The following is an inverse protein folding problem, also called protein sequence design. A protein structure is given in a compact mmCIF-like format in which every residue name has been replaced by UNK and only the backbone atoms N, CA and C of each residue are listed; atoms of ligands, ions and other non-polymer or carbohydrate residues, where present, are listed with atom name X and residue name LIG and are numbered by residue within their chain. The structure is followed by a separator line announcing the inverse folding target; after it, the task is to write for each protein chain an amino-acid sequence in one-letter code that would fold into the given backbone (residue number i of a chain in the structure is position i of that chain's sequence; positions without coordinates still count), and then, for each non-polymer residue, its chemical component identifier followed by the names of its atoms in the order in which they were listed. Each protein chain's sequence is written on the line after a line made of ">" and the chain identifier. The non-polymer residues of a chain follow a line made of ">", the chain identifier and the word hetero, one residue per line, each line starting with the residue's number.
data_IF_439293847941
#
_entry.id   IF_439293847941
#
_cell.length_a   1.000
_cell.length_b   1.000
_cell.length_c   1.000
_cell.angle_alpha   90.00
_cell.angle_beta   90.00
_cell.angle_gamma   90.00
#
_symmetry.space_group_name_H-M   'P 1'
#
loop_
_entity.id
_entity.type
_entity.pdbx_description
1 polymer ?
#
# COMPACT_ATOMS: atom_id res chain seq x y z
N UNK A 1 -9.05 -8.27 13.22
CA UNK A 1 -8.52 -9.00 14.61
C UNK A 1 -7.45 -8.35 15.56
N UNK A 2 -6.48 -7.41 14.43
CA UNK A 2 -5.47 -6.53 14.82
C UNK A 2 -5.75 -5.34 15.59
N UNK A 3 -7.15 -4.72 15.38
CA UNK A 3 -7.40 -3.32 15.74
C UNK A 3 -8.65 -4.21 17.16
N UNK A 4 -8.68 -5.23 17.54
CA UNK A 4 -8.90 -5.70 18.58
C UNK A 4 -7.75 -6.28 19.37
N UNK A 5 -6.51 -5.96 19.58
CA UNK A 5 -5.94 -6.49 21.00
C UNK A 5 -5.10 -5.10 21.34
N UNK A 6 -5.73 -5.21 22.44
CA UNK A 6 -5.48 -3.96 23.29
C UNK A 6 -3.58 -3.31 23.62
N UNK A 7 -2.74 -4.47 23.22
CA UNK A 7 -1.51 -4.39 22.92
C UNK A 7 -1.02 -3.94 22.14
N UNK A 8 -1.54 -3.93 20.91
CA UNK A 8 -1.35 -3.24 19.58
C UNK A 8 -1.77 -1.61 19.36
N UNK A 9 -1.06 -0.46 19.85
CA UNK A 9 -1.31 0.74 19.27
C UNK A 9 -2.12 1.20 18.83
N UNK A 10 -3.19 1.66 18.48
CA UNK A 10 -4.14 2.35 17.12
C UNK A 10 -3.58 3.02 16.52
N UNK A 11 -3.35 3.24 15.37
CA UNK A 11 -2.81 4.29 14.76
C UNK A 11 -3.95 5.70 14.50
N UNK A 12 -3.65 6.50 13.91
CA UNK A 12 -4.59 7.88 13.30
C UNK A 12 -5.09 7.52 12.39
N UNK A 13 -4.43 6.97 11.33
CA UNK A 13 -5.20 6.78 10.04
C UNK A 13 -5.28 5.22 9.88
N UNK A 14 -5.81 4.36 9.07
CA UNK A 14 -5.62 3.23 8.13
C UNK A 14 -5.44 3.33 6.93
N UNK A 15 -5.02 2.75 5.90
CA UNK A 15 -4.70 2.87 4.42
C UNK A 15 -4.71 1.34 4.62
N UNK A 16 -5.88 0.59 3.68
CA UNK A 16 -6.02 -0.69 3.28
C UNK A 16 -6.69 -0.78 1.74
N UNK A 17 -6.82 -2.10 1.39
CA UNK A 17 -7.11 -2.27 0.36
C UNK A 17 -6.17 -2.11 -1.24
N UNK A 18 -4.77 -1.79 -0.61
CA UNK A 18 -3.62 -1.35 -1.41
C UNK A 18 -3.23 -0.16 -1.96
N UNK A 19 -4.08 0.54 -1.09
CA UNK A 19 -4.41 2.01 -1.30
C UNK A 19 -5.80 2.77 -1.80
N UNK A 20 -6.76 1.73 -1.63
CA UNK A 20 -7.68 2.30 -1.97
C UNK A 20 -8.96 2.41 -0.95
N UNK A 21 -8.72 2.32 0.22
CA UNK A 21 -9.32 2.54 1.50
C UNK A 21 -8.55 3.54 2.73
N UNK A 22 -9.06 4.44 2.97
CA UNK A 22 -8.38 5.34 3.92
C UNK A 22 -9.29 5.61 5.63
N UNK A 23 -9.57 5.48 6.32
CA UNK A 23 -10.02 5.57 7.26
C UNK A 23 -9.16 6.20 8.71
N UNK A 24 -10.46 6.67 9.00
CA UNK A 24 -9.39 7.19 10.74
C UNK A 24 -9.16 5.92 11.52
N UNK A 25 -8.33 5.91 12.26
CA UNK A 25 -8.16 4.68 12.93
C UNK A 25 -8.85 4.18 14.40
N UNK A 26 -9.41 5.42 14.68
CA UNK A 26 -10.04 5.18 16.08
C UNK A 26 -11.89 4.80 15.67
N UNK A 27 -12.39 5.77 14.80
CA UNK A 27 -13.47 5.74 14.37
C UNK A 27 -14.05 4.72 13.30
N UNK A 28 -12.87 4.01 12.54
CA UNK A 28 -12.89 3.59 11.14
C UNK A 28 -13.80 4.53 10.29
N UNK A 29 -14.12 5.62 10.19
CA UNK A 29 -14.99 6.64 9.12
C UNK A 29 -14.54 6.44 8.22
N UNK A 30 -14.63 6.53 6.80
CA UNK A 30 -13.92 7.70 5.84
C UNK A 30 -13.12 8.39 5.82
N UNK A 31 -11.97 8.69 5.59
CA UNK A 31 -11.30 9.88 5.78
C UNK A 31 -11.40 10.83 4.56
N UNK A 32 -12.20 11.80 4.79
CA UNK A 32 -13.00 12.98 3.92
C UNK A 32 -11.94 13.83 3.41
N UNK A 33 -11.78 14.53 2.37
CA UNK A 33 -12.27 14.31 0.81
C UNK A 33 -11.80 13.03 0.26
N UNK A 34 -10.33 12.74 0.93
CA UNK A 34 -9.24 11.45 0.05
C UNK A 34 -10.39 10.35 -0.14
N UNK A 35 -11.32 9.50 0.65
CA UNK A 35 -11.79 8.55 -0.07
C UNK A 35 -12.84 9.00 -0.93
N UNK A 36 -13.34 10.19 -0.86
CA UNK A 36 -14.43 10.55 -1.80
C UNK A 36 -13.91 10.47 -3.22
N UNK A 37 -12.21 11.01 -3.03
CA UNK A 37 -11.43 11.47 -4.17
C UNK A 37 -11.37 9.66 -5.26
N UNK A 38 -11.50 8.87 -4.36
CA UNK A 38 -10.76 7.36 -4.87
C UNK A 38 -12.14 6.92 -5.06
N UNK A 39 -13.24 7.03 -4.49
CA UNK A 39 -14.52 6.60 -4.48
C UNK A 39 -15.31 7.19 -6.54
N UNK A 40 -15.14 8.00 -6.47
CA UNK A 40 -15.53 8.66 -7.79
C UNK A 40 -14.86 7.99 -8.88
N UNK A 41 -13.88 7.32 -8.90
CA UNK A 41 -13.36 6.62 -10.09
C UNK A 41 -13.87 4.95 -10.03
N UNK A 42 -13.94 4.61 -8.44
CA UNK A 42 -14.57 3.19 -8.34
C UNK A 42 -15.98 3.07 -9.21
N UNK A 43 -15.86 1.78 -10.24
CA UNK A 43 -16.81 1.49 -10.61
C UNK A 43 -17.36 0.54 -10.05
N UNK A 44 -16.82 -0.24 -8.78
CA UNK A 44 -17.22 -1.23 -7.85
C UNK A 44 -17.10 -2.17 -8.09
N UNK A 45 -16.84 -3.37 -6.94
CA UNK A 45 -16.58 -4.63 -6.86
C UNK A 45 -17.33 -5.52 -7.80
N UNK A 46 -18.59 -5.29 -7.76
CA UNK A 46 -19.21 -6.32 -8.65
C UNK A 46 -19.34 -6.32 -10.05
N UNK A 47 -18.75 -4.68 -10.69
CA UNK A 47 -18.12 -4.42 -12.04
C UNK A 47 -17.67 -5.14 -12.56
N UNK A 48 -16.79 -4.98 -11.94
CA UNK A 48 -15.18 -5.27 -11.66
C UNK A 48 -14.79 -6.94 -11.84
N UNK A 49 -15.79 -7.58 -10.89
CA UNK A 49 -15.56 -9.12 -10.82
C UNK A 49 -16.36 -9.87 -12.05
N UNK A 50 -17.57 -9.36 -12.35
CA UNK A 50 -18.27 -9.58 -13.74
C UNK A 50 -17.35 -9.48 -14.93
N UNK A 51 -16.31 -8.30 -14.87
CA UNK A 51 -15.31 -8.15 -15.94
C UNK A 51 -14.79 -9.40 -16.29
N UNK A 52 -14.49 -9.23 -15.14
CA UNK A 52 -13.10 -10.57 -14.71
C UNK A 52 -13.56 -12.01 -15.27
N UNK A 53 -14.53 -12.21 -15.12
CA UNK A 53 -15.51 -13.21 -14.80
C UNK A 53 -15.36 -14.28 -16.23
N UNK A 54 -14.60 -14.11 -17.32
CA UNK A 54 -14.04 -14.80 -18.47
C UNK A 54 -12.48 -15.52 -18.12
N UNK A 55 -11.67 -14.85 -17.17
CA UNK A 55 -10.60 -15.07 -17.21
C UNK A 55 -10.62 -16.25 -15.97
N UNK A 56 -11.36 -17.75 -16.26
CA UNK A 56 -11.14 -18.65 -15.15
C UNK A 56 -10.02 -19.37 -14.41
N UNK A 57 -9.22 -18.68 -15.27
CA UNK A 57 -7.41 -19.39 -14.48
C UNK A 57 -7.51 -18.21 -13.01
N UNK A 58 -8.01 -16.81 -12.70
CA UNK A 58 -7.94 -15.98 -11.73
C UNK A 58 -8.82 -16.88 -10.74
N UNK A 59 -8.26 -17.31 -9.86
CA UNK A 59 -8.90 -17.31 -8.75
C UNK A 59 -8.78 -16.08 -7.06
N UNK A 60 -10.62 -15.91 -7.31
CA UNK A 60 -10.89 -14.70 -6.21
C UNK A 60 -10.81 -14.89 -5.00
N UNK A 61 -9.98 -14.23 -4.42
CA UNK A 61 -9.68 -13.76 -3.10
C UNK A 61 -10.72 -13.89 -1.92
N UNK A 62 -11.24 -14.65 -1.16
CA UNK A 62 -12.51 -14.88 -0.15
C UNK A 62 -11.80 -14.11 1.14
N UNK A 63 -11.89 -12.68 1.11
CA UNK A 63 -11.71 -11.56 1.59
C UNK A 63 -12.98 -10.21 1.20
N UNK A 64 -13.13 -9.58 2.73
CA UNK A 64 -14.03 -8.75 2.24
C UNK A 64 -13.45 -7.47 0.94
N UNK A 65 -13.58 -7.05 0.22
CA UNK A 65 -13.12 -6.18 -1.11
C UNK A 65 -14.60 -5.76 -1.30
N UNK A 66 -14.10 -3.93 -0.69
CA UNK A 66 -15.07 -2.86 -1.43
C UNK A 66 -14.56 -1.84 -2.28
N UNK A 67 -13.42 -2.10 -2.68
CA UNK A 67 -12.41 -1.14 -3.42
C UNK A 67 -11.06 -1.84 -3.94
N UNK A 68 -11.51 -2.92 -4.06
CA UNK A 68 -10.64 -3.69 -5.18
C UNK A 68 -11.00 -5.03 -5.50
N UNK A 69 -10.97 -5.75 -6.45
CA UNK A 69 -10.77 -6.97 -6.60
C UNK A 69 -9.16 -7.84 -6.90
N UNK A 70 -9.44 -8.29 -5.64
CA UNK A 70 -7.97 -9.49 -5.84
C UNK A 70 -8.19 -11.14 -6.32
N UNK A 71 -7.27 -11.35 -6.89
CA UNK A 71 -7.04 -12.93 -7.04
C UNK A 71 -5.93 -13.37 -6.95
N UNK A 72 -6.07 -14.57 -6.70
CA UNK A 72 -4.41 -15.58 -6.93
C UNK A 72 -4.18 -16.03 -8.30
N UNK A 73 -3.32 -16.04 -8.83
CA UNK A 73 -2.56 -15.97 -10.65
C UNK A 73 -1.23 -16.09 -10.47
N UNK A 74 -0.74 -17.43 -10.49
CA UNK A 74 0.85 -17.79 -10.87
C UNK A 74 1.21 -17.29 -12.01
N UNK A 75 2.43 -16.63 -11.89
CA UNK A 75 3.27 -15.83 -13.09
C UNK A 75 2.93 -17.08 -14.75
N UNK A 76 3.10 -18.08 -14.74
CA UNK A 76 2.69 -18.95 -15.52
C UNK A 76 1.33 -19.06 -16.40
N UNK A 77 0.60 -18.68 -15.54
CA UNK A 77 -0.76 -18.22 -15.61
C UNK A 77 -1.28 -17.11 -16.24
N UNK A 78 -1.15 -15.90 -15.54
CA UNK A 78 -0.55 -14.44 -15.68
C UNK A 78 -0.18 -14.37 -17.62
N UNK A 79 1.16 -14.56 -17.44
CA UNK A 79 1.73 -14.37 -18.88
C UNK A 79 0.75 -14.29 -20.13
N UNK A 80 -0.11 -15.45 -20.38
CA UNK A 80 -0.70 -15.02 -21.65
C UNK A 80 -2.07 -14.69 -21.74
N UNK A 81 -2.30 -13.77 -20.44
CA UNK A 81 -3.85 -13.29 -20.23
C UNK A 81 -3.66 -11.91 -19.55
N UNK A 82 -2.41 -11.66 -19.15
CA UNK A 82 -1.85 -9.87 -18.89
C UNK A 82 -2.47 -8.97 -19.90
N UNK A 83 -2.76 -9.17 -21.20
CA UNK A 83 -2.56 -8.06 -22.15
C UNK A 83 -3.92 -7.50 -21.81
N UNK A 84 -4.58 -8.84 -21.84
CA UNK A 84 -6.44 -9.20 -22.13
C UNK A 84 -6.96 -8.55 -20.89
N UNK A 85 -6.13 -9.23 -19.68
CA UNK A 85 -6.52 -8.24 -18.47
C UNK A 85 -6.69 -6.85 -18.06
N UNK A 86 -5.37 -6.73 -18.54
CA UNK A 86 -4.89 -5.09 -18.33
C UNK A 86 -5.70 -4.29 -19.26
N UNK A 87 -6.45 -4.76 -20.37
CA UNK A 87 -7.12 -4.11 -21.49
C UNK A 87 -8.34 -4.16 -20.59
N UNK A 88 -8.87 -5.10 -19.93
CA UNK A 88 -10.73 -5.29 -19.75
C UNK A 88 -10.45 -4.36 -18.26
N UNK A 89 -9.24 -4.14 -17.47
CA UNK A 89 -9.64 -3.46 -16.43
C UNK A 89 -9.59 -1.66 -17.17
N UNK A 90 -8.55 -1.82 -18.29
CA UNK A 90 -8.21 -0.13 -18.63
C UNK A 90 -10.03 0.30 -19.26
N UNK A 91 -10.67 -0.84 -20.10
CA UNK A 91 -11.98 -0.46 -20.12
C UNK A 91 -12.96 0.01 -18.99
N UNK A 92 -12.54 -0.47 -17.95
CA UNK A 92 -13.65 0.18 -16.77
C UNK A 92 -12.75 0.88 -16.11
N UNK A 93 -12.19 1.63 -16.23
CA UNK A 93 -11.24 3.11 -15.84
C UNK A 93 -10.38 2.43 -14.16
N UNK A 94 -9.91 0.98 -14.36
CA UNK A 94 -9.25 0.41 -13.27
C UNK A 94 -7.86 0.44 -13.82
N UNK A 95 -7.17 0.38 -12.54
CA UNK A 95 -5.28 0.00 -12.63
C UNK A 95 -5.82 -2.09 -12.09
N UNK A 96 -4.22 -2.13 -12.89
CA UNK A 96 -4.27 -3.68 -12.88
C UNK A 96 -2.56 -3.64 -11.89
N UNK A 97 -2.33 -4.32 -10.33
CA UNK A 97 -1.12 -4.28 -9.76
C UNK A 97 -0.82 -5.60 -9.59
N UNK A 98 0.32 -6.33 -9.79
CA UNK A 98 0.44 -7.95 -9.82
C UNK A 98 1.89 -7.87 -8.87
N UNK A 99 1.75 -8.77 -7.61
CA UNK A 99 2.61 -8.61 -6.64
C UNK A 99 3.06 -10.44 -6.40
N UNK A 100 4.16 -10.59 -5.61
CA UNK A 100 4.60 -11.99 -5.05
C UNK A 100 4.22 -12.73 -5.76
N UNK A 101 4.29 -12.71 -7.01
CA UNK A 101 4.35 -13.82 -8.13
C UNK A 101 2.90 -14.72 -7.84
N UNK A 102 2.53 -13.62 -7.37
CA UNK A 102 0.92 -14.93 -6.84
C UNK A 102 -0.39 -14.14 -6.71
N UNK A 103 -0.11 -12.60 -6.50
CA UNK A 103 -1.45 -11.35 -6.22
C UNK A 103 -1.53 -10.20 -7.28
N UNK A 104 -3.26 -10.48 -7.82
CA UNK A 104 -3.36 -9.58 -8.80
C UNK A 104 -4.30 -9.14 -8.41
N UNK A 105 -4.33 -7.34 -7.91
CA UNK A 105 -5.68 -6.38 -7.99
C UNK A 105 -5.81 -5.55 -9.00
N UNK A 106 -6.66 -5.67 -9.25
CA UNK A 106 -7.59 -4.77 -9.91
C UNK A 106 -8.17 -3.94 -8.89
N UNK A 107 -7.80 -2.17 -9.40
CA UNK A 107 -7.78 -0.84 -8.31
C UNK A 107 -8.50 0.26 -9.11
N UNK A 108 -8.63 1.34 -8.30
CA UNK A 108 -9.25 2.45 -8.85
C UNK A 108 -8.35 2.67 -9.27
N UNK A 109 -8.32 3.60 -10.59
CA UNK A 109 -7.26 4.83 -11.02
C UNK A 109 -6.67 5.23 -10.41
N UNK A 110 -5.13 5.43 -10.51
CA UNK A 110 -4.23 5.86 -10.06
C UNK A 110 -3.86 6.09 -8.35
N UNK A 111 -4.65 4.54 -8.12
CA UNK A 111 -4.87 3.99 -6.67
C UNK A 111 -3.57 2.85 -6.66
N UNK A 112 -2.76 3.68 -5.46
CA UNK A 112 -1.68 2.10 -5.01
C UNK A 112 -0.96 2.84 -3.47
N UNK A 113 -0.69 2.32 -3.05
CA UNK A 113 0.17 2.66 -1.65
C UNK A 113 0.43 3.94 -1.33
N UNK A 114 1.53 4.20 -2.12
CA UNK A 114 2.58 5.50 -2.73
C UNK A 114 1.59 6.86 -2.71
N UNK A 115 0.73 6.94 -3.69
CA UNK A 115 0.05 7.65 -4.11
C UNK A 115 -0.90 7.95 -3.15
N UNK A 116 -1.42 7.05 -2.71
CA UNK A 116 -2.82 7.60 -1.57
C UNK A 116 -1.65 7.88 -0.10
N UNK A 117 -0.43 7.46 0.20
CA UNK A 117 -0.01 8.01 1.32
C UNK A 117 0.41 9.24 0.98
N UNK A 118 1.22 9.50 -0.41
CA UNK A 118 1.05 11.13 -0.56
C UNK A 118 0.17 12.20 -0.81
N UNK A 119 -0.78 11.50 -0.71
CA UNK A 119 -2.28 12.31 -0.66
C UNK A 119 -2.65 12.74 0.73
N UNK A 120 -2.96 11.93 1.44
CA UNK A 120 -2.82 12.06 3.34
C UNK A 120 -1.55 12.73 3.61
N UNK A 121 -0.26 12.36 3.22
CA UNK A 121 0.57 13.37 3.78
C UNK A 121 0.04 15.01 3.50
N UNK A 122 0.09 14.86 2.36
CA UNK A 122 -0.76 16.34 2.00
C UNK A 122 -1.95 16.89 2.80
N UNK A 123 -2.89 16.31 3.01
CA UNK A 123 -4.14 16.72 3.43
C UNK A 123 -3.37 16.75 5.32
N UNK A 124 -2.77 15.85 5.36
CA UNK A 124 -2.43 16.58 7.14
C UNK A 124 -0.82 17.40 6.96
N UNK A 125 -0.56 18.28 5.80
CA UNK A 125 0.39 18.90 6.20
C UNK A 125 2.18 18.49 6.73
N UNK A 126 1.79 17.17 6.31
CA UNK A 126 3.04 16.32 6.92
C UNK A 126 4.12 16.58 6.01
N UNK A 127 5.45 16.85 6.67
CA UNK A 127 6.48 17.02 5.51
C UNK A 127 7.25 15.66 5.02
N UNK A 128 7.04 15.36 3.91
CA UNK A 128 8.17 13.81 3.42
C UNK A 128 9.24 13.78 4.39
N UNK A 129 10.27 14.29 4.44
CA UNK A 129 11.13 14.27 5.81
C UNK A 129 10.71 13.79 6.83
N UNK A 130 9.23 13.56 7.29
CA UNK A 130 8.97 13.33 8.93
C UNK A 130 8.24 11.66 8.59
N UNK A 131 8.30 10.94 7.48
CA UNK A 131 7.42 9.90 7.10
C UNK A 131 8.56 9.17 6.87
N UNK A 132 8.46 7.96 7.43
CA UNK A 132 8.98 6.70 7.27
C UNK A 132 8.37 5.76 6.79
N UNK A 133 8.39 5.22 5.52
CA UNK A 133 7.70 4.31 5.06
C UNK A 133 8.83 2.57 4.89
N UNK A 134 8.00 1.33 4.96
CA UNK A 134 8.65 0.23 5.55
C UNK A 134 7.81 -0.66 4.43
N UNK A 135 8.44 -1.58 3.84
CA UNK A 135 7.76 -2.69 3.34
C UNK A 135 8.68 -4.14 2.71
N UNK A 136 8.38 -4.76 2.41
CA UNK A 136 9.52 -6.31 1.61
C UNK A 136 8.32 -6.74 0.63
N UNK A 137 7.51 -6.28 0.39
CA UNK A 137 7.31 -6.83 -0.94
C UNK A 137 6.84 -5.73 -2.41
N UNK A 138 6.76 -6.35 -3.51
CA UNK A 138 6.83 -5.39 -4.80
C UNK A 138 5.52 -4.27 -4.48
N UNK A 139 4.21 -4.59 -3.94
CA UNK A 139 3.24 -3.81 -3.71
C UNK A 139 3.29 -2.48 -2.77
N UNK A 140 4.62 -2.51 -2.13
CA UNK A 140 5.34 -1.63 -1.75
C UNK A 140 6.41 -0.53 -1.87
N UNK A 141 6.64 -0.84 -3.50
CA UNK A 141 7.36 0.01 -4.43
C UNK A 141 6.97 1.36 -4.56
N UNK A 142 5.89 1.47 -4.41
CA UNK A 142 5.17 2.81 -4.84
C UNK A 142 5.33 4.10 -3.86
N UNK A 143 5.54 3.40 -2.49
CA UNK A 143 6.08 4.42 -1.07
C UNK A 143 7.10 4.78 -1.48
N UNK A 144 8.15 3.98 -2.04
CA UNK A 144 9.79 4.33 -2.03
C UNK A 144 9.90 5.24 -2.97
N UNK A 145 9.29 5.05 -4.19
CA UNK A 145 8.85 5.94 -5.38
C UNK A 145 8.26 7.13 -5.23
N UNK A 146 7.68 7.45 -4.42
CA UNK A 146 6.86 8.76 -3.63
C UNK A 146 8.12 9.33 -3.16
N UNK A 147 9.03 9.11 -2.88
CA UNK A 147 9.98 9.84 -2.38
C UNK A 147 9.98 9.96 -0.79
N UNK A 148 9.34 9.28 -0.29
CA UNK A 148 9.80 9.12 1.58
C UNK A 148 11.22 8.75 1.76
N UNK A 149 11.57 8.62 2.83
CA UNK A 149 12.34 8.32 3.72
C UNK A 149 11.99 6.76 3.81
N UNK A 150 12.98 5.71 3.56
CA UNK A 150 12.58 4.27 2.44
C UNK A 150 12.97 3.38 3.29
N UNK A 151 12.71 2.15 3.92
CA UNK A 151 13.53 0.97 4.49
C UNK A 151 12.75 -0.26 3.32
N UNK A 152 14.00 -0.72 3.13
CA UNK A 152 13.54 -2.22 2.77
C UNK A 152 13.69 -3.06 3.57
N UNK A 153 12.89 -4.02 4.44
CA UNK A 153 13.91 -5.13 5.59
C UNK A 153 14.05 -6.28 4.82
N UNK A 154 14.62 -6.27 6.08
CA UNK A 154 15.39 -7.83 5.72
C UNK A 154 14.92 -8.97 5.10
N UNK A 155 15.11 -9.60 4.54
CA UNK A 155 14.42 -10.69 3.86
C UNK A 155 13.26 -10.20 2.54
N UNK A 156 13.24 -8.86 2.23
CA UNK A 156 12.23 -8.70 1.17
C UNK A 156 12.79 -9.16 0.01
N UNK A 157 11.31 -9.30 -0.91
CA UNK A 157 11.25 -9.77 -2.33
C UNK A 157 12.58 -9.40 -3.01
N UNK A 158 13.33 -10.64 -3.00
CA UNK A 158 14.30 -9.80 -4.10
C UNK A 158 14.16 -8.59 -5.46
N UNK A 159 12.84 -8.65 -6.16
CA UNK A 159 12.57 -8.33 -7.20
C UNK A 159 12.52 -6.43 -6.63
N UNK A 160 11.68 -6.28 -5.35
CA UNK A 160 12.00 -4.88 -4.67
C UNK A 160 12.95 -4.65 -4.30
N UNK A 161 13.84 -5.19 -3.48
CA UNK A 161 15.15 -5.27 -3.33
C UNK A 161 16.34 -4.79 -4.63
N UNK A 162 16.49 -5.20 -5.70
CA UNK A 162 16.55 -4.55 -7.00
C UNK A 162 16.03 -3.14 -7.55
N UNK A 163 14.52 -3.36 -7.47
CA UNK A 163 13.63 -1.90 -8.01
C UNK A 163 14.41 -0.71 -6.65
N UNK A 164 14.68 -1.04 -5.42
CA UNK A 164 14.76 0.16 -4.79
C UNK A 164 16.46 0.94 -4.45
N UNK A 165 17.14 -0.40 -5.15
CA UNK A 165 18.24 0.12 -5.06
C UNK A 165 19.21 1.35 -5.62
N UNK A 166 18.73 1.72 -6.55
CA UNK A 166 19.27 3.36 -6.70
C UNK A 166 18.27 4.50 -6.45
N UNK A 167 17.56 4.41 -5.14
CA UNK A 167 16.35 5.68 -4.52
C UNK A 167 17.32 5.98 -3.69
N UNK A 168 17.25 7.47 -3.81
CA UNK A 168 18.06 7.70 -2.85
C UNK A 168 17.93 7.87 -1.30
N UNK A 169 16.56 8.23 -1.16
CA UNK A 169 15.78 7.94 0.07
C UNK A 169 15.33 6.61 0.41
N UNK A 170 16.05 5.38 0.22
CA UNK A 170 15.88 3.99 0.52
C UNK A 170 16.90 3.46 1.11
N UNK A 171 16.79 2.88 2.10
CA UNK A 171 17.65 2.30 2.89
C UNK A 171 17.75 0.53 2.76
N UNK A 172 18.70 -0.38 3.13
CA UNK A 172 18.08 -1.82 2.92
C UNK A 172 18.47 -2.38 4.06
N UNK A 173 17.58 -2.34 5.09
CA UNK A 173 18.26 -3.47 6.24
C UNK A 173 18.31 -4.57 6.28
N UNK A 174 19.52 -5.14 7.03
CA UNK A 174 19.48 -5.98 7.23
C UNK A 174 18.53 -7.52 8.08
N UNK A 175 17.92 -6.38 9.41
CA UNK A 175 17.17 -7.28 10.18
C UNK A 175 15.54 -7.58 9.43
N UNK A 176 14.98 -8.64 9.81
CA UNK A 176 13.43 -8.72 9.05
C UNK A 176 12.34 -7.80 10.05
N UNK A 177 11.27 -7.41 9.33
CA UNK A 177 9.99 -6.76 9.56
C UNK A 177 10.64 -5.96 10.91
N UNK A 178 10.01 -5.84 11.80
CA UNK A 178 10.40 -4.53 13.09
C UNK A 178 11.71 -4.40 13.24
N UNK A 179 12.73 -5.54 13.27
CA UNK A 179 13.86 -5.51 13.32
C UNK A 179 14.49 -3.98 12.62
N UNK A 180 13.87 -4.53 10.82
CA UNK A 180 14.29 -3.43 10.06
C UNK A 180 14.23 -2.19 10.34
N UNK A 181 12.70 -2.01 10.76
CA UNK A 181 12.50 -0.64 10.89
C UNK A 181 12.86 -0.20 11.84
N UNK A 182 13.25 -0.71 13.05
CA UNK A 182 14.39 -0.36 14.43
C UNK A 182 15.68 0.12 13.69
N UNK A 183 16.12 -0.66 12.76
CA UNK A 183 17.56 -0.23 12.46
C UNK A 183 17.24 1.09 11.63
N UNK A 184 16.50 1.19 10.62
CA UNK A 184 16.03 2.64 9.84
C UNK A 184 16.03 3.51 10.78
N UNK A 185 15.00 3.58 11.99
CA UNK A 185 15.25 4.75 12.70
C UNK A 185 16.24 5.37 13.51
N UNK A 186 17.30 4.51 13.83
CA UNK A 186 18.23 4.77 13.90
C UNK A 186 19.33 5.21 13.21
N UNK A 187 19.43 4.13 11.47
CA UNK A 187 20.26 4.95 10.32
C UNK A 187 19.90 6.45 9.78
N UNK A 188 18.33 6.87 9.99
CA UNK A 188 17.70 8.43 9.81
C UNK A 188 18.20 9.22 10.92
N UNK A 189 18.38 9.14 11.91
CA UNK A 189 18.34 9.65 12.96
C UNK A 189 16.84 9.64 13.80
N UNK A 190 15.94 9.18 13.68
CA UNK A 190 14.66 9.64 13.54
C UNK A 190 14.39 9.49 15.75
N UNK A 191 14.99 9.29 16.00
CA UNK A 191 14.73 9.24 17.85
C UNK A 191 15.55 10.42 18.25
N UNK A 192 16.63 11.17 17.52
CA UNK A 192 16.70 12.15 18.28
C UNK A 192 16.26 13.10 19.17
N UNK A 193 16.86 12.67 20.46
CA UNK A 193 16.06 12.98 22.35
C UNK A 193 15.42 14.40 22.19
N UNK A 194 15.69 15.11 21.37
CA UNK A 194 14.97 17.05 21.40
C UNK A 194 14.27 17.01 20.50
N UNK A 195 13.10 16.18 19.58
CA UNK A 195 12.46 16.44 18.89
C UNK A 195 10.82 17.40 19.98
N UNK A 196 10.86 18.53 20.37
CA UNK A 196 9.66 19.45 20.95
C UNK A 196 8.14 18.59 20.95
N UNK A 197 7.73 17.79 19.73
CA UNK A 197 6.98 17.38 18.80
C UNK A 197 6.60 15.85 19.73
N UNK A 198 7.47 15.30 20.21
CA UNK A 198 7.30 14.04 20.71
C UNK A 198 6.36 14.14 22.02
N UNK A 199 6.51 15.26 22.97
CA UNK A 199 5.98 14.93 24.57
C UNK A 199 4.66 16.19 24.47
N UNK A 200 3.40 16.73 22.99
CA UNK A 200 2.75 16.73 22.64
C UNK A 200 1.47 15.63 23.43
N UNK A 201 0.89 16.32 24.85
CA UNK A 201 -0.26 15.66 24.78
C UNK A 201 -1.24 15.38 24.17
N UNK A 202 -2.07 14.31 23.85
CA UNK A 202 -3.16 14.03 23.31
C UNK A 202 -4.44 14.77 23.68
N UNK A 203 -4.65 16.12 23.24
CA UNK A 203 -5.80 15.90 24.14
C UNK A 203 -7.00 15.48 23.36
#
# INVERSE_FOLDING_TARGET
>A
PLLSDPAIPRPDYIVCDVGATVVHGHTLQPLQPLQSMIDAHWPGEQVVAEAMRPFTALQRQDVPQERRCSYFCDPATLAPLRAQIQQTAAELGCDVLYSADRYLDILPPDTDKGRTLAALARLLELPRERILVAGDTLNDLSMYQAGFRGVCVGESEPALVEATAGLECTWHATAPGCGGILQAIEHFGLLAADDPHLHAPTA
#
